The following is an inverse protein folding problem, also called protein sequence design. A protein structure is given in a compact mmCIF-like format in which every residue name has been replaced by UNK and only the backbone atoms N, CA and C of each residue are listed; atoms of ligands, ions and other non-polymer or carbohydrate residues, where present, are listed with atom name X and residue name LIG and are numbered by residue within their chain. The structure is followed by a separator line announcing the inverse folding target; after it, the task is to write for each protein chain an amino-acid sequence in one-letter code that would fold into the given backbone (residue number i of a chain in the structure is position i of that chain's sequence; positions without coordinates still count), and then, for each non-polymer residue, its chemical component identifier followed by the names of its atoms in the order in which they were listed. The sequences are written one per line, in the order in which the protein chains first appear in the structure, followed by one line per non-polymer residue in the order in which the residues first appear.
data_IF_903054447306
#
_entry.id   IF_903054447306
#
_cell.length_a   1.000
_cell.length_b   1.000
_cell.length_c   1.000
_cell.angle_alpha   90.00
_cell.angle_beta   90.00
_cell.angle_gamma   90.00
#
_symmetry.space_group_name_H-M   'P 1'
#
loop_
_entity.id
_entity.type
_entity.pdbx_description
1 polymer ?
#
# COMPACT_ATOMS: atom_id res chain seq x y z
N UNK A 1 37.22 -10.37 -4.11
CA UNK A 1 36.00 -10.07 -2.81
C UNK A 1 37.56 -10.25 -1.89
N UNK A 2 38.21 -9.30 -1.13
CA UNK A 2 39.28 -9.65 -0.03
C UNK A 2 39.00 -9.48 1.19
N UNK A 3 38.50 -11.08 1.28
CA UNK A 3 38.24 -10.79 3.07
C UNK A 3 39.05 -10.89 3.90
N UNK A 4 39.04 -9.31 4.77
CA UNK A 4 39.98 -9.08 5.91
C UNK A 4 39.49 -10.08 7.09
N UNK A 5 40.73 -10.71 7.38
CA UNK A 5 40.42 -11.55 8.38
C UNK A 5 39.98 -10.85 10.14
N UNK A 6 40.26 -9.79 10.02
CA UNK A 6 40.03 -9.05 11.02
C UNK A 6 38.53 -8.33 11.50
N UNK A 7 37.53 -8.89 10.21
CA UNK A 7 36.19 -8.93 10.73
C UNK A 7 35.79 -10.49 10.61
N UNK A 8 36.44 -11.34 10.36
CA UNK A 8 35.61 -12.39 10.55
C UNK A 8 34.91 -12.76 11.90
N UNK A 9 35.33 -12.47 12.89
CA UNK A 9 34.59 -12.96 13.69
C UNK A 9 32.99 -12.42 14.03
N UNK A 10 33.25 -10.69 13.76
CA UNK A 10 32.21 -9.81 13.17
C UNK A 10 31.16 -10.40 12.12
N UNK A 11 31.35 -11.13 10.93
CA UNK A 11 30.77 -11.86 9.72
C UNK A 11 30.06 -12.96 10.45
N UNK A 12 30.82 -13.70 11.02
CA UNK A 12 29.77 -15.11 11.43
C UNK A 12 29.13 -15.11 13.06
N UNK A 13 28.88 -13.65 13.54
CA UNK A 13 27.76 -13.20 14.57
C UNK A 13 26.79 -12.68 13.78
N UNK A 14 27.09 -11.87 12.59
CA UNK A 14 26.19 -11.20 11.48
C UNK A 14 25.43 -13.07 11.08
N UNK A 15 26.17 -13.58 10.50
CA UNK A 15 25.73 -14.75 9.74
C UNK A 15 24.63 -15.33 10.66
N UNK A 16 24.90 -15.47 11.87
CA UNK A 16 24.48 -16.08 12.97
C UNK A 16 22.75 -15.39 13.44
N UNK A 17 23.03 -14.07 13.12
CA UNK A 17 21.77 -13.29 13.85
C UNK A 17 20.65 -12.72 12.21
N UNK A 18 21.40 -13.04 11.38
CA UNK A 18 20.38 -13.28 9.58
C UNK A 18 19.55 -14.37 10.06
N UNK A 19 19.92 -15.32 10.60
CA UNK A 19 19.43 -16.80 10.95
C UNK A 19 17.99 -16.42 11.73
N UNK A 20 17.57 -15.30 12.48
CA UNK A 20 17.01 -14.93 13.16
C UNK A 20 15.32 -14.40 11.75
N UNK A 21 14.36 -14.45 11.83
CA UNK A 21 13.62 -13.92 11.20
C UNK A 21 13.38 -12.68 10.80
N UNK A 22 13.23 -12.07 12.20
CA UNK A 22 12.93 -10.33 12.25
C UNK A 22 14.41 -9.75 11.71
N UNK A 23 15.43 -9.79 12.02
CA UNK A 23 16.49 -9.60 11.70
C UNK A 23 16.86 -9.80 10.23
N UNK A 24 16.58 -10.76 9.37
CA UNK A 24 15.96 -10.77 8.24
C UNK A 24 15.64 -10.26 7.76
N UNK A 25 14.52 -10.26 7.98
CA UNK A 25 13.15 -8.93 7.67
C UNK A 25 13.53 -7.72 7.26
N UNK A 26 14.29 -7.26 8.92
CA UNK A 26 14.97 -5.95 8.42
C UNK A 26 15.73 -5.51 7.78
N UNK A 27 16.69 -6.43 7.76
CA UNK A 27 17.82 -6.41 6.95
C UNK A 27 17.39 -5.95 5.27
N UNK A 28 16.95 -7.45 4.88
CA UNK A 28 16.14 -7.42 3.91
C UNK A 28 15.13 -5.82 3.71
N UNK A 29 14.64 -5.29 4.47
CA UNK A 29 13.40 -4.39 4.01
C UNK A 29 14.66 -2.92 3.63
N UNK A 30 15.51 -2.75 4.81
CA UNK A 30 16.24 -2.04 4.74
C UNK A 30 17.21 -1.69 3.24
N UNK A 31 17.92 -2.92 3.04
CA UNK A 31 18.50 -3.38 1.62
C UNK A 31 17.85 -2.78 0.65
N UNK A 32 16.85 -3.17 0.32
CA UNK A 32 15.73 -3.14 -0.64
C UNK A 32 14.90 -2.09 -0.93
N UNK A 33 14.76 -1.40 0.01
CA UNK A 33 13.75 -0.69 0.34
C UNK A 33 12.39 -0.84 0.66
N UNK A 34 12.37 -2.03 0.84
CA UNK A 34 10.85 -2.46 0.77
C UNK A 34 10.03 -2.01 2.08
N UNK A 35 11.28 -1.91 3.35
CA UNK A 35 10.47 -0.91 4.54
C UNK A 35 10.35 0.68 4.28
N UNK A 36 10.46 0.78 3.17
CA UNK A 36 10.53 2.61 2.74
C UNK A 36 8.54 2.76 3.23
N UNK A 37 8.50 3.32 3.94
CA UNK A 37 6.89 4.17 4.73
C UNK A 37 6.83 5.60 4.84
N UNK A 38 6.00 5.94 4.50
CA UNK A 38 5.78 7.89 4.54
C UNK A 38 4.91 8.18 5.61
N UNK A 39 5.49 8.82 6.54
CA UNK A 39 4.47 9.33 7.71
C UNK A 39 3.57 9.96 7.19
N UNK A 40 2.19 10.11 7.15
CA UNK A 40 1.00 10.23 7.10
C UNK A 40 0.02 11.23 8.04
N UNK A 41 0.90 10.95 8.93
CA UNK A 41 0.13 11.48 10.49
C UNK A 41 -0.84 10.36 11.19
N UNK A 42 -1.03 9.27 10.87
CA UNK A 42 -1.79 7.95 10.85
C UNK A 42 -1.25 7.05 11.99
N UNK A 43 -0.86 7.82 13.11
CA UNK A 43 -0.23 6.44 14.13
C UNK A 43 -0.63 4.97 14.44
N UNK A 44 -0.81 4.08 13.99
CA UNK A 44 -0.94 2.78 14.15
C UNK A 44 -1.78 2.06 13.04
N UNK A 45 -1.99 2.73 12.24
CA UNK A 45 -2.56 2.36 10.82
C UNK A 45 -1.50 1.67 9.61
N UNK A 46 -1.37 0.15 9.95
CA UNK A 46 -0.14 -0.55 9.23
C UNK A 46 -0.96 -0.46 7.63
N UNK A 47 -1.56 0.48 6.86
CA UNK A 47 -1.57 0.48 5.67
C UNK A 47 -1.19 2.01 5.51
N UNK A 48 -0.98 3.25 6.63
CA UNK A 48 -0.67 4.61 6.37
C UNK A 48 0.76 4.32 5.39
N UNK A 49 0.66 5.12 4.28
CA UNK A 49 2.35 5.59 3.72
C UNK A 49 3.31 4.47 3.35
N UNK A 50 2.70 2.90 3.42
CA UNK A 50 3.35 1.81 2.94
C UNK A 50 3.47 1.93 1.37
N UNK A 51 4.06 1.01 0.63
CA UNK A 51 4.29 0.41 -0.52
C UNK A 51 2.72 -0.11 -0.68
N UNK A 52 2.25 -0.36 -1.65
CA UNK A 52 0.62 -1.13 -1.89
C UNK A 52 1.37 -2.23 -2.25
N UNK A 53 1.15 -3.79 -1.26
CA UNK A 53 0.83 -5.01 -1.76
C UNK A 53 0.41 -5.35 -3.22
N UNK A 54 1.01 -6.36 -4.07
CA UNK A 54 0.38 -6.47 -5.61
C UNK A 54 -0.46 -7.14 -5.54
N UNK A 55 -1.67 -6.84 -5.25
CA UNK A 55 -2.74 -7.77 -4.90
C UNK A 55 -3.29 -8.37 -6.08
N UNK A 56 -3.77 -9.57 -6.26
CA UNK A 56 -4.56 -9.95 -7.42
C UNK A 56 -5.47 -9.85 -7.23
N UNK A 57 -6.76 -8.96 -8.34
CA UNK A 57 -7.50 -8.68 -7.98
C UNK A 57 -8.81 -9.06 -9.44
N UNK A 58 -9.79 -9.68 -8.46
CA UNK A 58 -10.89 -10.14 -9.10
C UNK A 58 -11.74 -8.98 -9.64
N UNK A 59 -12.14 -8.38 -10.59
CA UNK A 59 -13.29 -7.60 -11.46
C UNK A 59 -14.47 -8.01 -11.82
N UNK A 60 -14.92 -7.81 -12.45
CA UNK A 60 -16.22 -8.21 -12.99
C UNK A 60 -16.23 -9.20 -13.88
N UNK A 61 -15.40 -8.86 -14.80
CA UNK A 61 -14.68 -9.20 -16.39
C UNK A 61 -13.40 -10.14 -16.46
N UNK A 62 -12.88 -9.49 -15.55
CA UNK A 62 -11.21 -10.03 -15.34
C UNK A 62 -10.20 -10.66 -14.31
N UNK A 63 -9.49 -10.98 -14.02
CA UNK A 63 -8.60 -10.99 -13.03
C UNK A 63 -7.39 -9.69 -12.90
N UNK A 64 -7.10 -9.23 -12.43
CA UNK A 64 -5.69 -8.32 -12.47
C UNK A 64 -5.07 -7.76 -11.77
N UNK A 65 -4.01 -7.29 -11.50
CA UNK A 65 -2.84 -6.99 -10.78
C UNK A 65 -3.00 -5.66 -10.17
N UNK A 66 -2.70 -5.15 -9.18
CA UNK A 66 -3.33 -4.00 -8.55
C UNK A 66 -1.86 -2.90 -9.02
N UNK A 67 -0.70 -3.38 -9.61
CA UNK A 67 0.77 -3.23 -10.41
C UNK A 67 0.00 -2.19 -12.07
N UNK A 68 -0.95 -3.37 -12.43
CA UNK A 68 -1.49 -2.99 -13.65
C UNK A 68 -2.44 -1.85 -13.43
N UNK A 69 -3.32 -1.94 -12.30
CA UNK A 69 -4.12 -0.68 -12.43
C UNK A 69 -3.35 0.75 -12.87
N UNK A 70 -2.07 0.92 -11.96
CA UNK A 70 -1.36 2.13 -11.82
C UNK A 70 -0.65 2.35 -13.33
N UNK A 71 -0.68 1.42 -14.21
CA UNK A 71 0.36 1.74 -15.50
C UNK A 71 -0.32 3.07 -16.18
N UNK A 72 -1.18 3.25 -16.22
CA UNK A 72 -1.79 5.00 -16.59
C UNK A 72 -1.18 5.78 -15.80
N UNK A 73 -0.59 5.75 -14.64
CA UNK A 73 -0.09 6.42 -13.63
C UNK A 73 -0.93 7.76 -12.85
N UNK A 74 -1.99 7.14 -13.11
CA UNK A 74 -3.16 7.79 -11.68
C UNK A 74 -3.93 7.08 -10.78
N UNK A 75 -3.89 8.21 -10.14
CA UNK A 75 -4.34 7.36 -8.58
C UNK A 75 -5.54 6.43 -8.63
N UNK A 76 -5.81 5.27 -7.96
CA UNK A 76 -6.81 4.28 -7.98
C UNK A 76 -7.32 4.13 -6.83
N UNK A 77 -8.65 4.34 -6.62
CA UNK A 77 -9.35 3.84 -5.40
C UNK A 77 -9.77 2.62 -5.29
N UNK A 78 -9.41 1.56 -4.94
CA UNK A 78 -10.16 0.20 -4.77
C UNK A 78 -11.06 -0.33 -3.81
N UNK A 79 -12.39 -0.49 -4.30
CA UNK A 79 -13.12 -0.95 -3.56
C UNK A 79 -13.46 -2.51 -3.53
N UNK A 80 -13.02 -2.90 -2.15
CA UNK A 80 -12.25 -4.54 -1.92
C UNK A 80 -13.88 -5.15 -1.10
N UNK A 81 -14.98 -4.48 -0.73
CA UNK A 81 -15.53 -4.85 0.30
C UNK A 81 -17.32 -4.70 -0.58
N UNK A 82 -17.09 -3.70 -1.47
CA UNK A 82 -18.55 -3.19 -2.64
C UNK A 82 -19.42 -2.08 -1.31
N UNK A 83 -18.26 -1.31 -1.28
CA UNK A 83 -19.27 0.35 -0.61
C UNK A 83 -19.15 1.30 -1.00
N UNK A 84 -20.60 0.98 -1.34
CA UNK A 84 -20.92 2.50 -2.45
C UNK A 84 -20.59 3.88 -1.98
N UNK A 85 -21.00 4.11 -0.77
CA UNK A 85 -20.76 5.37 -0.22
C UNK A 85 -19.03 5.62 -0.52
N UNK A 86 -18.49 4.68 -0.73
CA UNK A 86 -16.81 5.24 -0.80
C UNK A 86 -16.72 5.92 -2.21
N UNK A 87 -17.20 4.90 -2.87
CA UNK A 87 -16.91 5.05 -4.36
C UNK A 87 -17.72 6.60 -4.79
N UNK A 88 -19.07 6.97 -4.22
CA UNK A 88 -19.98 7.62 -4.15
C UNK A 88 -19.22 9.27 -3.65
N UNK A 89 -18.67 9.11 -2.40
CA UNK A 89 -17.14 10.05 -2.14
C UNK A 89 -16.24 10.33 -2.86
N UNK A 90 -15.93 9.24 -3.66
CA UNK A 90 -14.62 10.17 -4.52
C UNK A 90 -15.67 10.24 -6.01
N UNK A 91 -16.77 10.41 -6.63
CA UNK A 91 -17.42 11.11 -7.32
C UNK A 91 -16.36 12.01 -7.85
N UNK A 92 -16.65 13.49 -7.12
CA UNK A 92 -16.29 14.51 -7.36
C UNK A 92 -14.44 14.82 -8.05
N UNK A 93 -13.77 13.08 -7.80
CA UNK A 93 -12.11 13.11 -7.92
C UNK A 93 -12.56 12.27 -9.22
N UNK A 94 -13.06 12.04 -9.78
CA UNK A 94 -13.32 10.59 -10.91
C UNK A 94 -12.54 11.32 -12.08
N UNK A 95 -12.39 12.54 -12.67
CA UNK A 95 -11.41 13.07 -13.93
C UNK A 95 -10.36 13.14 -13.34
N UNK A 96 -9.52 12.52 -12.35
CA UNK A 96 -8.10 12.95 -12.12
C UNK A 96 -7.78 10.52 -11.42
N UNK A 97 -8.75 10.56 -9.99
CA UNK A 97 -8.88 9.04 -9.69
C UNK A 97 -9.77 8.16 -10.08
N UNK A 98 -8.86 6.81 -10.47
CA UNK A 98 -9.71 6.33 -11.05
C UNK A 98 -10.55 5.10 -10.16
N UNK A 99 -11.81 4.62 -10.43
CA UNK A 99 -12.21 3.76 -9.30
C UNK A 99 -12.27 2.62 -9.79
N UNK A 100 -12.08 1.72 -8.87
CA UNK A 100 -12.13 -0.27 -9.42
C UNK A 100 -12.81 -0.48 -8.32
N UNK A 101 -13.76 -1.71 -8.74
CA UNK A 101 -14.63 -2.75 -7.54
C UNK A 101 -13.71 -3.45 -8.27
N UNK A 102 -13.11 -4.36 -7.03
CA UNK A 102 -12.53 -5.83 -6.87
C UNK A 102 -12.57 -6.03 -6.23
N UNK A 103 -12.73 -8.05 -6.34
CA UNK A 103 -12.21 -8.71 -4.92
C UNK A 103 -10.89 -9.50 -4.48
N UNK A 104 -10.08 -9.38 -3.93
CA UNK A 104 -8.79 -9.63 -3.30
C UNK A 104 -8.91 -11.21 -3.67
N UNK A 105 -7.87 -11.54 -3.68
CA UNK A 105 -7.99 -13.29 -4.03
C UNK A 105 -6.82 -13.52 -3.03
N UNK A 106 -6.18 -13.03 -2.24
CA UNK A 106 -5.00 -12.64 -1.15
C UNK A 106 -6.45 -11.97 -0.67
N UNK A 107 -6.44 -12.56 1.82
CA UNK A 107 -7.17 -12.01 2.70
C UNK A 107 -6.07 -10.39 2.58
N UNK A 108 -7.30 -9.64 2.66
CA UNK A 108 -6.82 -8.20 3.37
C UNK A 108 -7.58 -7.61 4.07
N UNK A 109 -6.81 -7.37 5.04
CA UNK A 109 -7.35 -6.72 5.90
C UNK A 109 -7.85 -5.08 5.65
N UNK A 110 -8.70 -4.96 4.75
CA UNK A 110 -9.20 -3.42 4.44
C UNK A 110 -10.44 -3.61 3.52
N UNK A 111 -11.11 -3.15 3.56
CA UNK A 111 -12.55 -2.60 2.89
C UNK A 111 -12.19 -1.75 1.65
N UNK A 112 -11.44 -1.23 1.69
CA UNK A 112 -11.24 -0.02 0.68
C UNK A 112 -9.39 0.35 0.89
N UNK A 113 -9.28 0.37 -0.55
CA UNK A 113 -7.43 1.13 -0.45
C UNK A 113 -7.57 2.32 -1.42
N UNK A 114 -6.87 3.22 -1.05
CA UNK A 114 -6.66 4.33 -2.13
C UNK A 114 -4.82 4.51 -2.58
N UNK A 115 -4.53 4.10 -3.66
CA UNK A 115 -3.25 4.15 -4.24
C UNK A 115 -2.88 5.17 -4.98
N UNK A 116 -1.44 5.39 -4.32
CA UNK A 116 -1.04 7.03 -5.24
C UNK A 116 -0.46 6.38 -6.49
N UNK A 117 -0.41 7.16 -7.12
CA UNK A 117 0.55 6.94 -8.59
C UNK A 117 1.96 6.16 -8.48
N UNK A 118 2.62 6.81 -7.32
CA UNK A 118 3.55 6.11 -6.93
C UNK A 118 4.07 4.65 -6.33
N UNK A 119 2.34 4.29 -6.04
CA UNK A 119 2.37 2.30 -5.75
C UNK A 119 2.16 2.92 -4.19
N UNK A 120 2.45 4.06 -3.42
CA UNK A 120 1.92 3.72 -2.12
C UNK A 120 0.78 4.41 -1.62
N UNK A 121 0.31 3.66 -0.60
CA UNK A 121 -1.03 3.75 -0.21
C UNK A 121 -1.56 5.23 0.79
N UNK A 122 -2.38 6.14 0.23
CA UNK A 122 -2.42 6.94 0.89
C UNK A 122 -3.75 7.31 1.68
N UNK A 123 -5.07 5.92 2.10
CA UNK A 123 -5.61 5.70 2.65
C UNK A 123 -6.20 4.46 2.67
N UNK A 124 -6.65 3.66 3.84
CA UNK A 124 -6.83 2.68 3.76
C UNK A 124 -8.74 2.86 4.91
N UNK A 125 -9.48 1.82 4.38
CA UNK A 125 -10.74 1.44 4.82
C UNK A 125 -10.86 0.48 5.85
N UNK A 126 -11.06 0.44 6.98
CA UNK A 126 -10.58 -0.99 7.71
C UNK A 126 -11.58 -1.20 8.85
N UNK A 127 -12.19 -2.55 9.02
CA UNK A 127 -12.99 -2.37 10.35
C UNK A 127 -14.36 -2.18 10.66
N UNK A 128 -14.82 -2.25 9.32
CA UNK A 128 -16.28 -1.16 9.24
C UNK A 128 -16.56 0.13 8.91
N UNK A 129 -14.93 0.93 9.41
CA UNK A 129 -15.04 2.05 10.06
C UNK A 129 -14.63 3.30 7.91
N UNK A 130 -15.50 1.98 7.04
CA UNK A 130 -15.41 3.27 6.15
C UNK A 130 -16.25 4.54 5.78
N UNK A 131 -15.79 5.61 7.04
CA UNK A 131 -16.41 6.90 7.09
C UNK A 131 -16.08 7.69 5.26
N UNK A 132 -16.65 7.87 4.58
CA UNK A 132 -16.33 8.68 2.98
C UNK A 132 -16.17 10.32 3.97
N UNK A 133 -16.44 10.79 5.03
CA UNK A 133 -15.83 11.66 5.17
C UNK A 133 -13.74 11.87 5.31
N UNK A 134 -13.72 10.96 6.12
CA UNK A 134 -11.95 10.57 5.81
C UNK A 134 -11.43 9.91 4.33
N UNK A 135 -12.49 9.29 4.00
CA UNK A 135 -11.85 9.55 2.14
C UNK A 135 -11.83 10.91 1.50
N UNK A 136 -12.77 11.61 2.24
CA UNK A 136 -13.06 12.75 1.01
C UNK A 136 -11.31 13.49 1.30
N UNK A 137 -11.37 13.79 2.73
CA UNK A 137 -10.10 14.66 3.07
C UNK A 137 -8.60 13.76 3.09
N UNK A 138 -8.34 12.58 2.74
CA UNK A 138 -7.33 11.79 1.65
C UNK A 138 -7.62 12.33 0.08
N UNK A 139 -8.35 12.52 -0.29
CA UNK A 139 -8.57 12.82 -1.83
C UNK A 139 -8.53 13.99 -2.05
N UNK A 140 -9.22 14.72 -0.91
CA UNK A 140 -8.70 16.10 -1.50
C UNK A 140 -6.84 16.77 -0.62
N UNK A 141 -6.47 16.25 0.33
CA UNK A 141 -5.15 15.96 0.42
C UNK A 141 -3.95 15.98 -0.60
N UNK A 142 -4.07 15.01 -1.21
CA UNK A 142 -3.34 13.63 -2.35
C UNK A 142 -3.64 14.54 -3.49
N UNK A 143 -4.92 15.15 -4.25
CA UNK A 143 -5.28 14.78 -5.44
C UNK A 143 -5.88 16.48 -5.55
N UNK A 144 -6.37 17.35 -4.41
CA UNK A 144 -6.53 18.67 -4.48
C UNK A 144 -7.87 18.85 -4.28
N UNK A 145 -8.96 19.66 -4.49
CA UNK A 145 -9.77 20.40 -4.17
C UNK A 145 -10.87 19.25 -5.35
N UNK A 146 -12.08 19.22 -5.06
CA UNK A 146 -13.08 18.66 -6.22
C UNK A 146 -13.13 19.56 -7.29
N UNK A 147 -13.31 19.30 -8.21
CA UNK A 147 -13.45 20.09 -10.06
C UNK A 147 -14.97 20.63 -9.30
#
# INVERSE_FOLDING_TARGET
MNPDPRVDALRDLFRELMHLDDVNVRLGGMISGADIAYDLGEPGDPFAGVFAPDLRLKTADTSIRLAELLRGGRPVLIDLAGRPELREAAGPWTGRVDVVRAHPEEQVNAEALLVRPDGYLAYSARGGEGDPGRLRAALERWFGRPA
#
